data_IF_942672612854
#
_entry.id   IF_942672612854
#
_cell.length_a   1.000
_cell.length_b   1.000
_cell.length_c   1.000
_cell.angle_alpha   90.00
_cell.angle_beta   90.00
_cell.angle_gamma   90.00
#
_symmetry.space_group_name_H-M   'P 1'
#
loop_
_entity.id
_entity.type
_entity.pdbx_description
1 polymer ?
#
# COMPACT_ATOMS: atom_id res chain seq x y z
N UNK A 1 5.21 26.82 9.92
CA UNK A 1 5.22 27.72 10.17
C UNK A 1 5.91 28.33 9.47
N UNK A 2 7.23 28.51 9.28
CA UNK A 2 8.40 28.85 8.40
C UNK A 2 7.66 28.50 6.70
N UNK A 3 7.94 27.36 6.43
CA UNK A 3 7.40 27.18 5.04
C UNK A 3 5.67 27.54 4.68
N UNK A 4 5.45 27.95 5.60
CA UNK A 4 3.94 28.69 5.04
C UNK A 4 4.15 30.09 4.93
N UNK A 5 4.89 30.45 5.85
CA UNK A 5 4.87 31.91 5.75
C UNK A 5 6.11 32.46 4.84
N UNK A 6 6.95 31.29 4.58
CA UNK A 6 7.73 31.74 2.65
C UNK A 6 6.76 31.63 1.39
N UNK A 7 5.45 30.54 1.42
CA UNK A 7 4.82 30.56 0.58
C UNK A 7 3.28 32.03 0.49
N UNK A 8 3.23 32.25 1.88
CA UNK A 8 2.24 33.12 2.16
C UNK A 8 3.06 34.98 1.67
N UNK A 9 4.33 34.80 2.01
CA UNK A 9 4.82 35.88 1.32
C UNK A 9 5.08 36.08 -0.24
N UNK A 10 5.19 35.09 -1.23
CA UNK A 10 5.13 34.64 -2.46
C UNK A 10 3.86 35.27 -2.72
N UNK A 11 2.81 34.64 -2.20
CA UNK A 11 1.67 34.75 -3.01
C UNK A 11 0.94 36.11 -2.55
N UNK A 12 1.07 36.94 -1.50
CA UNK A 12 0.77 38.17 -0.88
C UNK A 12 1.85 39.40 -1.07
N UNK A 13 2.94 38.95 -1.70
CA UNK A 13 4.14 40.02 -1.66
C UNK A 13 3.87 40.87 0.18
N UNK A 14 3.91 40.03 0.88
CA UNK A 14 4.18 40.64 2.59
C UNK A 14 4.82 39.78 3.55
N UNK A 15 5.37 41.05 4.04
CA UNK A 15 6.51 39.56 4.88
C UNK A 15 5.76 39.74 6.00
N UNK A 16 5.40 38.20 6.45
CA UNK A 16 5.09 37.77 8.03
C UNK A 16 6.02 37.35 8.61
N UNK A 17 5.94 37.67 10.41
CA UNK A 17 6.67 36.48 11.22
C UNK A 17 6.23 34.93 11.46
N UNK A 18 6.59 33.88 11.25
CA UNK A 18 6.51 32.55 11.58
C UNK A 18 5.60 32.48 12.70
N UNK A 19 5.07 33.03 13.68
CA UNK A 19 4.42 33.04 14.96
C UNK A 19 3.39 33.71 14.51
N UNK A 20 3.10 35.09 13.55
CA UNK A 20 2.06 35.31 13.65
C UNK A 20 1.16 34.64 13.00
N UNK A 21 1.55 33.63 11.59
CA UNK A 21 1.03 32.77 11.17
C UNK A 21 0.65 31.60 11.98
N UNK A 22 1.76 30.93 13.12
CA UNK A 22 1.57 30.09 13.56
C UNK A 22 0.11 30.76 14.45
N UNK A 23 -0.05 31.69 15.34
CA UNK A 23 -0.96 31.99 16.08
C UNK A 23 -2.33 32.28 15.43
N UNK A 24 -2.11 32.73 13.84
CA UNK A 24 -3.27 32.38 13.11
C UNK A 24 -4.32 30.98 13.11
N UNK A 25 -3.16 30.04 12.55
CA UNK A 25 -3.44 28.80 12.32
C UNK A 25 -3.73 28.16 13.85
N UNK A 26 -3.50 28.46 14.75
CA UNK A 26 -4.00 28.14 16.04
C UNK A 26 -5.44 28.79 16.04
N UNK A 27 -5.46 29.75 15.87
CA UNK A 27 -6.89 30.87 15.62
C UNK A 27 -8.04 29.64 15.06
N UNK A 28 -7.29 29.17 14.25
CA UNK A 28 -8.56 28.42 12.90
C UNK A 28 -8.54 27.19 13.28
N UNK A 29 -8.00 26.66 14.49
CA UNK A 29 -7.90 24.76 15.35
C UNK A 29 -6.77 24.13 14.15
N UNK A 30 -6.14 24.84 13.55
CA UNK A 30 -4.76 23.81 12.42
C UNK A 30 -4.02 23.87 13.31
N UNK A 31 -3.27 22.60 13.41
CA UNK A 31 -2.05 22.27 14.05
C UNK A 31 -1.04 21.26 13.38
N UNK A 32 0.29 21.75 13.51
CA UNK A 32 1.05 20.55 13.39
C UNK A 32 1.32 19.16 13.06
N UNK A 33 0.99 18.52 12.33
CA UNK A 33 0.65 16.84 12.72
C UNK A 33 1.36 16.35 11.40
N UNK A 34 2.56 14.86 11.83
CA UNK A 34 2.87 14.39 10.46
C UNK A 34 1.99 13.75 9.79
N UNK A 35 1.83 13.89 8.40
CA UNK A 35 1.18 13.74 7.67
C UNK A 35 1.35 12.09 7.40
N UNK A 36 0.11 11.07 7.11
CA UNK A 36 -0.44 10.20 6.86
C UNK A 36 0.07 9.45 5.85
N UNK A 37 1.03 8.69 5.27
CA UNK A 37 1.26 7.82 4.11
C UNK A 37 0.10 7.63 3.71
N UNK A 38 -0.21 7.33 2.30
CA UNK A 38 -0.97 6.67 2.15
C UNK A 38 -1.09 6.66 0.37
N UNK A 39 -1.17 5.52 0.05
CA UNK A 39 -1.16 5.85 -1.86
C UNK A 39 -2.31 6.51 -2.17
N UNK A 40 -2.64 7.10 -3.61
CA UNK A 40 -3.49 8.00 -3.85
C UNK A 40 -4.07 7.09 -3.97
N UNK A 41 -5.57 6.86 -3.85
CA UNK A 41 -6.75 6.30 -4.17
C UNK A 41 -7.88 6.98 -5.65
N UNK A 42 -8.01 6.34 -6.83
CA UNK A 42 -9.19 7.70 -7.35
C UNK A 42 -10.53 7.07 -7.13
N UNK A 43 -11.37 7.61 -7.07
CA UNK A 43 -13.14 7.49 -7.04
C UNK A 43 -13.31 6.28 -7.02
N UNK A 44 -13.15 5.57 -8.67
CA UNK A 44 -13.34 3.88 -8.90
C UNK A 44 -12.83 3.39 -7.71
N UNK A 45 -11.20 3.67 -7.51
CA UNK A 45 -10.11 2.52 -6.96
C UNK A 45 -11.18 2.18 -5.28
N UNK A 46 -11.92 3.33 -4.72
CA UNK A 46 -12.48 3.93 -3.75
C UNK A 46 -13.61 2.75 -4.09
N UNK A 47 -14.07 3.02 -4.51
CA UNK A 47 -15.43 1.87 -4.93
C UNK A 47 -15.36 0.65 -4.91
N UNK A 48 -14.38 0.13 -5.60
CA UNK A 48 -13.86 -1.62 -6.04
C UNK A 48 -13.24 -1.93 -4.69
N UNK A 49 -12.41 -1.30 -3.96
CA UNK A 49 -12.39 -1.37 -2.65
C UNK A 49 -13.52 -1.95 -1.49
N UNK A 50 -14.45 -0.88 -1.88
CA UNK A 50 -15.33 -0.80 -0.57
C UNK A 50 -16.46 -1.97 -1.31
N UNK A 51 -16.98 -2.36 -2.58
CA UNK A 51 -17.36 -3.40 -2.94
C UNK A 51 -16.75 -4.64 -2.84
N UNK A 52 -15.45 -4.81 -2.94
CA UNK A 52 -14.70 -5.98 -2.50
C UNK A 52 -14.65 -6.05 -1.03
N UNK A 53 -14.33 -5.28 -0.27
CA UNK A 53 -14.75 -5.41 1.29
C UNK A 53 -15.98 -6.09 1.76
N UNK A 54 -17.28 -5.56 1.09
CA UNK A 54 -18.43 -5.96 1.69
C UNK A 54 -18.67 -6.86 0.95
N UNK A 55 -18.82 -7.47 -0.31
CA UNK A 55 -18.60 -8.84 -0.79
C UNK A 55 -17.71 -10.26 0.20
N UNK A 56 -16.40 -9.72 0.60
CA UNK A 56 -15.81 -10.75 1.48
C UNK A 56 -16.37 -10.68 2.95
N UNK A 57 -16.77 -9.70 3.34
CA UNK A 57 -17.21 -9.77 5.17
C UNK A 57 -17.25 -10.67 5.66
N UNK A 58 -18.44 -11.44 5.10
CA UNK A 58 -19.42 -12.49 4.96
C UNK A 58 -18.23 -13.97 4.79
N UNK A 59 -17.30 -14.28 4.73
CA UNK A 59 -16.86 -14.92 4.44
C UNK A 59 -16.46 -16.10 5.08
N UNK A 60 -16.35 -17.61 5.46
CA UNK A 60 -16.08 -18.06 6.19
C UNK A 60 -14.22 -18.14 6.85
N UNK A 61 -14.20 -18.66 7.86
CA UNK A 61 -12.94 -18.80 8.09
C UNK A 61 -12.24 -19.47 7.49
N UNK A 62 -12.63 -20.76 6.69
CA UNK A 62 -12.08 -21.36 6.60
C UNK A 62 -11.68 -21.04 5.10
N UNK A 63 -12.11 -20.17 4.48
CA UNK A 63 -11.99 -19.86 2.87
C UNK A 63 -11.10 -18.69 3.24
N UNK A 64 -10.25 -18.04 4.25
CA UNK A 64 -9.12 -17.35 4.80
C UNK A 64 -8.06 -18.02 5.02
N UNK A 65 -8.49 -19.34 5.90
CA UNK A 65 -7.17 -20.28 5.71
C UNK A 65 -6.65 -20.76 4.44
N UNK A 66 -7.48 -21.23 3.39
CA UNK A 66 -7.38 -21.75 2.10
C UNK A 66 -6.67 -20.45 1.18
N UNK A 67 -7.01 -19.30 1.47
CA UNK A 67 -6.61 -18.59 0.41
C UNK A 67 -4.57 -17.95 0.87
N UNK A 68 -3.80 -18.14 -0.26
CA UNK A 68 -2.55 -17.92 -0.17
C UNK A 68 -2.32 -16.56 -0.60
N UNK A 69 -1.78 -15.31 0.36
CA UNK A 69 -1.38 -14.25 -0.40
C UNK A 69 0.16 -14.17 -0.88
N UNK A 70 -0.05 -13.38 -2.20
CA UNK A 70 1.24 -13.38 -2.68
C UNK A 70 1.49 -11.71 -2.98
N UNK A 71 2.53 -11.07 -2.81
CA UNK A 71 3.03 -9.56 -3.01
C UNK A 71 4.07 -9.34 -3.47
N UNK A 72 4.41 -8.40 -3.72
CA UNK A 72 6.03 -7.60 -4.27
C UNK A 72 6.55 -6.48 -3.69
N UNK A 73 7.69 -6.69 -2.73
CA UNK A 73 7.75 -5.07 -2.15
C UNK A 73 8.94 -5.05 -2.64
N UNK A 74 9.05 -3.56 -2.26
CA UNK A 74 10.27 -3.04 -2.82
C UNK A 74 11.27 -2.06 -1.03
N UNK A 75 12.00 -3.49 -0.60
CA UNK A 75 13.05 -3.10 0.53
C UNK A 75 13.84 -1.77 0.06
N UNK A 76 14.07 -0.63 0.80
CA UNK A 76 14.99 0.13 0.30
C UNK A 76 16.48 -0.08 1.59
N UNK A 77 17.66 -0.05 0.82
CA UNK A 77 18.55 -0.26 1.80
C UNK A 77 19.12 1.20 2.27
N UNK A 78 19.06 2.20 1.52
CA UNK A 78 19.20 3.97 2.36
C UNK A 78 17.97 4.68 2.34
N UNK A 79 17.90 4.93 3.88
CA UNK A 79 16.78 5.90 4.19
C UNK A 79 15.40 5.30 4.45
N UNK A 80 14.96 6.01 5.38
CA UNK A 80 13.17 6.19 5.36
C UNK A 80 13.18 7.18 5.06
N UNK A 81 11.87 7.90 3.87
CA UNK A 81 11.85 9.53 3.84
C UNK A 81 11.37 10.09 4.55
N UNK A 82 12.23 11.05 5.22
CA UNK A 82 11.84 11.94 6.53
C UNK A 82 10.27 12.15 6.51
N UNK A 83 9.84 12.25 8.44
CA UNK A 83 8.41 12.62 8.80
C UNK A 83 7.79 13.73 7.67
N UNK A 84 7.00 13.69 6.78
CA UNK A 84 6.50 15.26 6.20
C UNK A 84 5.35 16.32 7.58
N UNK A 85 5.61 17.43 7.76
CA UNK A 85 4.72 17.91 8.52
C UNK A 85 3.80 18.76 7.39
N UNK A 86 2.63 18.36 7.99
CA UNK A 86 1.37 18.92 7.64
C UNK A 86 0.46 20.01 7.96
N UNK A 87 0.16 21.61 8.14
CA UNK A 87 -1.19 21.77 9.04
C UNK A 87 -2.33 21.64 8.86
N UNK A 88 -2.96 21.15 9.69
CA UNK A 88 -4.13 20.54 9.44
C UNK A 88 -5.38 20.66 10.56
N UNK A 89 -6.74 20.31 10.26
CA UNK A 89 -7.42 20.30 11.65
C UNK A 89 -7.65 18.91 12.24
N UNK A 90 -8.31 19.06 13.28
CA UNK A 90 -8.77 17.31 13.98
C UNK A 90 -9.38 16.32 12.91
N UNK A 91 -9.61 15.46 12.83
CA UNK A 91 -9.87 14.41 12.31
C UNK A 91 -10.12 14.58 10.49
N UNK A 92 -9.39 15.25 10.33
CA UNK A 92 -8.68 15.88 8.77
C UNK A 92 -7.76 15.00 8.39
N UNK A 93 -7.09 13.94 8.78
CA UNK A 93 -5.94 13.30 8.80
C UNK A 93 -6.27 12.13 7.20
N UNK A 94 -7.44 11.99 6.76
CA UNK A 94 -7.78 10.69 5.88
C UNK A 94 -8.07 11.81 4.18
N UNK A 95 -7.86 13.44 4.46
CA UNK A 95 -8.40 13.92 3.56
C UNK A 95 -7.24 14.14 2.76
N UNK A 96 -7.35 13.97 0.99
CA UNK A 96 -6.40 14.08 0.50
C UNK A 96 -5.05 14.73 0.00
N UNK A 97 -5.64 16.27 0.88
CA UNK A 97 -4.94 17.49 1.10
C UNK A 97 -3.76 17.24 2.13
N UNK A 98 -4.43 16.04 3.07
CA UNK A 98 -3.09 15.98 4.42
C UNK A 98 -2.46 15.16 3.99
N UNK A 99 -2.67 14.05 2.96
CA UNK A 99 -1.88 12.45 3.09
C UNK A 99 -0.76 13.51 1.95
N UNK A 100 0.56 12.36 2.40
CA UNK A 100 1.58 11.99 2.16
C UNK A 100 1.22 10.92 1.04
N UNK A 101 1.71 11.05 -0.32
CA UNK A 101 1.93 10.07 -1.04
C UNK A 101 3.22 9.59 -0.67
N UNK A 102 3.51 7.85 -0.77
CA UNK A 102 4.43 6.72 -0.36
C UNK A 102 5.33 6.87 -1.79
N UNK A 103 6.19 7.76 -2.38
CA UNK A 103 6.54 7.82 -3.54
C UNK A 103 8.56 7.49 -2.95
N UNK A 104 8.62 6.08 -3.25
CA UNK A 104 10.28 5.80 -3.03
C UNK A 104 11.27 6.29 -3.71
N UNK A 105 11.90 7.27 -3.99
CA UNK A 105 13.20 7.38 -5.20
C UNK A 105 14.42 7.35 -4.33
N UNK A 106 15.74 6.80 -4.82
CA UNK A 106 16.99 6.64 -4.84
C UNK A 106 17.37 5.90 -3.38
N UNK A 107 18.54 5.55 -3.61
CA UNK A 107 19.10 4.92 -2.50
C UNK A 107 19.48 3.42 -2.31
N UNK A 108 19.42 2.75 -3.74
CA UNK A 108 19.36 0.98 -3.66
C UNK A 108 18.18 0.35 -3.19
N UNK A 109 17.99 -0.51 -3.55
CA UNK A 109 16.83 -0.98 -3.64
C UNK A 109 16.71 -2.80 -3.68
N UNK A 110 16.00 -3.18 -2.91
CA UNK A 110 16.18 -4.76 -3.23
C UNK A 110 14.13 -5.01 -3.64
N UNK A 111 14.16 -5.36 -4.95
CA UNK A 111 12.54 -6.30 -4.61
C UNK A 111 12.95 -7.46 -4.57
N UNK A 112 11.88 -7.65 -3.77
CA UNK A 112 11.20 -9.05 -3.10
C UNK A 112 10.08 -9.26 -3.09
N UNK A 113 9.84 -10.80 -3.81
CA UNK A 113 8.64 -11.61 -3.75
C UNK A 113 8.44 -12.58 -2.42
N UNK A 114 6.97 -12.28 -2.24
CA UNK A 114 6.85 -13.68 -1.06
C UNK A 114 5.29 -13.64 -0.99
N UNK A 115 5.13 -14.74 -0.31
CA UNK A 115 3.78 -15.46 0.17
C UNK A 115 3.77 -15.68 1.39
N UNK A 116 2.08 -15.64 1.90
CA UNK A 116 2.21 -16.16 3.22
C UNK A 116 0.30 -16.37 3.27
N UNK A 117 0.27 -17.28 4.20
CA UNK A 117 -1.39 -18.09 4.21
C UNK A 117 -1.42 -17.78 5.74
N UNK A 118 -2.89 -18.26 6.09
CA UNK A 118 -2.84 -18.76 8.15
C UNK A 118 -1.75 -19.59 8.13
N UNK A 119 -1.85 -20.64 7.74
CA UNK A 119 -0.47 -21.72 7.95
C UNK A 119 1.21 -21.05 8.78
N UNK A 120 1.52 -20.21 7.67
CA UNK A 120 2.22 -19.16 8.20
C UNK A 120 2.93 -18.86 6.95
N UNK A 121 4.48 -18.29 6.91
CA UNK A 121 4.82 -17.28 5.75
C UNK A 121 5.41 -18.67 4.84
N UNK A 122 5.34 -18.45 3.27
CA UNK A 122 5.72 -19.45 2.03
C UNK A 122 7.14 -18.93 1.65
N UNK A 123 7.58 -19.14 0.64
CA UNK A 123 8.87 -18.73 -0.05
C UNK A 123 9.30 -17.47 -0.04
N UNK A 124 10.47 -16.87 0.13
CA UNK A 124 10.96 -14.88 -0.08
C UNK A 124 11.83 -15.31 -1.47
N UNK A 125 11.21 -14.94 -2.34
CA UNK A 125 12.12 -14.59 -3.28
C UNK A 125 12.84 -13.23 -3.94
N UNK A 126 14.09 -13.31 -4.16
CA UNK A 126 15.07 -11.86 -4.44
C UNK A 126 14.83 -11.23 -6.16
N UNK A 127 14.23 -10.27 -5.95
CA UNK A 127 14.58 -10.22 -7.93
C UNK A 127 15.38 -9.46 -8.15
N UNK A 128 16.66 -10.01 -8.46
CA UNK A 128 17.64 -8.52 -9.66
C UNK A 128 16.79 -8.28 -10.46
N UNK A 129 16.76 -6.64 -10.58
CA UNK A 129 16.27 -5.63 -11.38
C UNK A 129 14.93 -5.31 -11.32
N UNK A 130 14.34 -4.90 -12.73
CA UNK A 130 12.83 -4.71 -12.57
C UNK A 130 12.70 -5.91 -12.94
N UNK A 131 11.42 -6.05 -12.02
CA UNK A 131 10.33 -7.61 -12.37
C UNK A 131 9.75 -7.70 -13.65
N UNK A 132 9.98 -8.37 -14.71
CA UNK A 132 9.28 -8.52 -15.82
C UNK A 132 8.21 -9.72 -15.47
N UNK A 133 7.14 -10.11 -16.83
CA UNK A 133 5.73 -10.87 -16.52
C UNK A 133 6.47 -12.06 -16.54
N UNK A 134 7.71 -12.98 -17.34
CA UNK A 134 7.82 -13.86 -17.32
C UNK A 134 8.48 -14.49 -16.23
N UNK A 135 9.40 -13.33 -15.95
CA UNK A 135 9.71 -13.55 -14.32
C UNK A 135 8.98 -14.28 -13.21
N UNK A 136 7.98 -13.28 -13.73
CA UNK A 136 6.58 -13.47 -12.46
C UNK A 136 6.04 -14.51 -12.45
N UNK A 137 5.95 -15.07 -13.78
CA UNK A 137 5.40 -16.38 -14.18
C UNK A 137 5.74 -17.08 -14.19
N UNK A 138 7.42 -17.38 -13.82
CA UNK A 138 8.01 -18.49 -13.02
C UNK A 138 8.89 -18.57 -12.16
N UNK A 139 8.47 -17.48 -11.42
CA UNK A 139 8.54 -16.98 -9.67
C UNK A 139 7.20 -17.84 -9.32
N UNK A 140 5.97 -17.50 -9.70
CA UNK A 140 4.50 -17.98 -9.65
C UNK A 140 4.59 -19.52 -9.69
N UNK A 141 5.03 -19.88 -10.92
CA UNK A 141 5.02 -21.40 -11.09
C UNK A 141 6.26 -22.23 -10.44
N UNK A 142 7.19 -21.86 -9.79
CA UNK A 142 7.91 -22.36 -9.22
C UNK A 142 7.89 -22.18 -7.38
N UNK A 143 7.21 -21.11 -6.90
CA UNK A 143 7.18 -21.21 -5.35
C UNK A 143 6.02 -21.17 -5.31
N UNK A 144 4.55 -21.13 -5.90
CA UNK A 144 3.13 -21.71 -5.36
C UNK A 144 2.80 -23.06 -5.32
N UNK A 145 3.52 -24.04 -6.41
CA UNK A 145 3.76 -25.42 -6.20
C UNK A 145 4.04 -25.93 -4.90
N UNK A 146 5.35 -25.63 -4.62
CA UNK A 146 6.15 -25.67 -3.40
C UNK A 146 5.50 -25.29 -2.26
N UNK A 147 4.81 -23.81 -2.35
CA UNK A 147 4.36 -23.34 -0.64
C UNK A 147 2.74 -23.79 -0.67
N UNK A 148 1.95 -24.72 -1.94
CA UNK A 148 1.09 -25.01 -1.76
C UNK A 148 1.09 -26.62 -1.14
N UNK A 149 2.28 -26.88 -2.03
CA UNK A 149 2.53 -28.89 -1.31
C UNK A 149 2.93 -28.68 0.20
N UNK A 150 3.43 -28.23 0.56
CA UNK A 150 3.73 -27.53 2.50
C UNK A 150 2.53 -27.34 3.20
N UNK A 151 1.31 -27.20 2.12
CA UNK A 151 -0.11 -26.62 2.80
C UNK A 151 -0.79 -28.17 2.32
N UNK A 152 -0.41 -28.82 1.14
CA UNK A 152 -1.14 -30.33 1.14
C UNK A 152 -0.85 -31.26 2.31
N UNK A 153 0.00 -31.27 3.11
CA UNK A 153 -0.01 -32.07 4.34
C UNK A 153 -1.04 -31.91 5.07
N UNK A 154 -1.92 -30.71 4.85
CA UNK A 154 -3.10 -30.45 6.32
C UNK A 154 -4.50 -29.93 5.67
N UNK A 155 -4.89 -29.22 4.45
CA UNK A 155 -5.81 -28.86 3.80
C UNK A 155 -6.14 -29.14 2.52
N UNK A 156 -7.00 -29.54 1.90
CA UNK A 156 -7.29 -29.22 0.42
C UNK A 156 -7.60 -27.63 0.05
N UNK A 157 -6.72 -27.39 -0.45
CA UNK A 157 -6.66 -25.63 -1.16
C UNK A 157 -7.59 -26.17 -2.34
N UNK A 158 -8.71 -25.42 -2.33
CA UNK A 158 -9.87 -25.52 -3.73
C UNK A 158 -9.38 -24.13 -4.29
N UNK A 159 -8.31 -23.06 -3.94
CA UNK A 159 -8.72 -21.82 -4.78
C UNK A 159 -7.49 -20.89 -4.00
N UNK A 160 -6.19 -20.55 -5.12
CA UNK A 160 -5.69 -19.98 -4.98
C UNK A 160 -5.92 -18.45 -4.91
N UNK A 161 -6.00 -17.23 -4.02
CA UNK A 161 -6.64 -15.79 -4.26
C UNK A 161 -5.52 -15.31 -4.19
N UNK A 162 -5.17 -14.30 -5.39
CA UNK A 162 -3.90 -13.93 -5.37
C UNK A 162 -4.22 -12.30 -4.91
N UNK A 163 -4.12 -11.45 -3.80
CA UNK A 163 -4.54 -10.02 -3.37
C UNK A 163 -3.25 -9.49 -3.89
N UNK A 164 -3.08 -8.36 -5.01
CA UNK A 164 -1.94 -7.43 -4.52
C UNK A 164 -2.37 -6.21 -4.57
N UNK A 165 -1.39 -4.89 -4.07
CA UNK A 165 -1.77 -3.92 -3.60
C UNK A 165 -2.37 -2.80 -4.31
N UNK A 166 -2.57 -3.14 -5.48
CA UNK A 166 -2.88 -2.44 -7.39
C UNK A 166 -3.93 -2.57 -7.86
N UNK A 167 -4.59 -3.99 -7.90
CA UNK A 167 -5.60 -4.15 -8.63
C UNK A 167 -7.01 -5.29 -8.43
N UNK A 168 -8.21 -5.35 -8.57
CA UNK A 168 -9.54 -5.52 -8.17
C UNK A 168 -9.41 -7.10 -8.66
N UNK A 169 -9.81 -7.88 -7.18
CA UNK A 169 -10.00 -9.41 -7.97
C UNK A 169 -11.27 -9.41 -8.77
N UNK A 170 -11.32 -9.82 -9.77
CA UNK A 170 -11.94 -10.58 -10.61
C UNK A 170 -12.51 -11.73 -10.19
N UNK A 171 -13.36 -12.27 -9.64
CA UNK A 171 -13.41 -14.04 -9.48
C UNK A 171 -14.05 -14.11 -10.55
N UNK A 172 -13.37 -15.69 -10.93
CA UNK A 172 -13.89 -16.12 -12.09
C UNK A 172 -13.94 -17.91 -11.74
N UNK A 173 -15.27 -18.56 -11.20
CA UNK A 173 -15.56 -19.54 -11.53
C UNK A 173 -14.09 -20.76 -11.45
N UNK A 174 -14.23 -21.75 -11.13
CA UNK A 174 -13.22 -22.80 -11.63
C UNK A 174 -11.78 -22.73 -12.38
N UNK A 175 -11.07 -22.36 -11.47
CA UNK A 175 -9.22 -22.73 -12.34
C UNK A 175 -8.77 -21.52 -12.38
N UNK A 176 -7.69 -21.38 -11.44
CA UNK A 176 -6.19 -20.80 -10.97
C UNK A 176 -6.11 -19.46 -12.02
N UNK A 177 -6.71 -18.66 -11.64
CA UNK A 177 -6.63 -17.19 -12.12
C UNK A 177 -5.80 -16.11 -11.54
N UNK A 178 -4.39 -16.06 -12.05
CA UNK A 178 -3.02 -14.98 -11.35
C UNK A 178 -3.53 -13.63 -12.24
N UNK A 179 -4.04 -12.64 -12.04
CA UNK A 179 -4.26 -11.40 -12.61
C UNK A 179 -3.05 -10.25 -11.77
N UNK A 180 -1.66 -10.47 -13.11
CA UNK A 180 -0.67 -9.36 -13.47
C UNK A 180 -0.97 -8.60 -13.49
N UNK A 181 -1.73 -7.32 -12.98
CA UNK A 181 -1.55 -5.94 -13.66
C UNK A 181 -0.64 -4.83 -13.67
N UNK A 182 -0.34 -4.40 -14.77
CA UNK A 182 0.56 -3.28 -14.67
C UNK A 182 0.74 -2.08 -13.82
#
# INVERSE_FOLDING_TARGET
>A
AVKLTLKAQQRFIKSANPETVRNILRKYNCHGRVARRKPFLSKAHRRARLEFAKSNIKKPQEFWNSILFVDESKCNVFGSDGKQMVWRKPNSELEMKNLTTSIKHGGGSQMVWGCMSAVGVGNLHFIDGMMDKYMYLDILKQNSKQSAEKKWAYCHITSIGIMTQSTMLISADSGLYITVSK
#
